data_IF_431494209584
#
_entry.id   IF_431494209584
#
_cell.length_a   1.000
_cell.length_b   1.000
_cell.length_c   1.000
_cell.angle_alpha   90.00
_cell.angle_beta   90.00
_cell.angle_gamma   90.00
#
_symmetry.space_group_name_H-M   'P 1'
#
loop_
_entity.id
_entity.type
_entity.pdbx_description
1 polymer ?
#
# COMPACT_ATOMS: atom_id res chain seq x y z
N UNK A 1 9.70 0.45 -13.87
CA UNK A 1 10.59 0.02 -12.59
C UNK A 1 9.81 -0.80 -11.70
N UNK A 2 10.89 -2.08 -11.43
CA UNK A 2 10.35 -2.90 -10.58
C UNK A 2 10.40 -2.64 -9.37
N UNK A 3 9.24 -2.67 -8.45
CA UNK A 3 9.42 -2.05 -7.25
C UNK A 3 9.33 -3.60 -6.24
N UNK A 4 10.63 -4.27 -6.10
CA UNK A 4 10.80 -5.47 -5.30
C UNK A 4 10.34 -5.00 -3.64
N UNK A 5 10.02 -6.81 -2.88
CA UNK A 5 9.99 -6.31 -1.38
C UNK A 5 11.53 -6.06 -1.07
N UNK A 6 12.03 -5.55 0.23
CA UNK A 6 12.88 -5.17 0.17
C UNK A 6 13.21 -5.92 1.85
N UNK A 7 14.15 -6.46 2.21
CA UNK A 7 14.63 -7.45 3.50
C UNK A 7 14.41 -6.05 4.62
N UNK A 8 14.40 -5.14 4.71
CA UNK A 8 13.81 -3.84 5.64
C UNK A 8 12.65 -4.02 6.10
N UNK A 9 12.06 -4.36 4.91
CA UNK A 9 10.30 -4.19 5.33
C UNK A 9 9.73 -5.09 5.96
N UNK A 10 10.47 -6.32 6.28
CA UNK A 10 10.43 -7.50 7.24
C UNK A 10 10.29 -7.22 8.44
N UNK A 11 10.89 -6.31 9.31
CA UNK A 11 11.17 -5.38 11.02
C UNK A 11 10.29 -4.36 10.46
N UNK A 12 9.90 -3.81 9.44
CA UNK A 12 9.07 -2.18 9.51
C UNK A 12 8.10 -2.19 9.28
N UNK A 13 7.02 -3.30 8.72
CA UNK A 13 5.77 -3.63 8.62
C UNK A 13 5.54 -3.49 10.21
N UNK A 14 6.03 -5.16 10.46
CA UNK A 14 5.41 -5.14 12.25
C UNK A 14 5.34 -3.39 13.10
N UNK A 15 6.41 -2.97 12.84
CA UNK A 15 6.96 -2.04 14.01
C UNK A 15 5.72 -0.88 13.05
N UNK A 16 5.22 -0.96 11.83
CA UNK A 16 4.28 0.34 11.53
C UNK A 16 3.00 -0.27 12.18
N UNK A 17 2.81 -1.18 12.16
CA UNK A 17 1.06 -2.24 12.50
C UNK A 17 1.35 -1.32 14.17
N UNK A 18 2.47 -1.83 14.72
CA UNK A 18 2.18 -1.86 16.04
C UNK A 18 1.93 -0.29 16.28
N UNK A 19 2.91 0.64 15.59
CA UNK A 19 2.34 2.34 15.86
C UNK A 19 1.36 2.90 15.09
N UNK A 20 0.38 2.20 14.40
CA UNK A 20 -0.69 3.14 13.86
C UNK A 20 -1.89 2.06 14.71
N UNK A 21 -1.46 0.88 14.92
CA UNK A 21 -3.14 0.26 15.51
C UNK A 21 -2.37 -0.70 16.69
N UNK A 22 -1.53 -0.46 17.16
CA UNK A 22 -1.52 -1.29 18.14
C UNK A 22 -0.69 -2.55 18.53
N UNK A 23 -1.63 -3.39 17.84
CA UNK A 23 -1.47 -4.80 17.78
C UNK A 23 -1.96 -5.24 16.31
N UNK A 24 -1.82 -6.36 15.48
CA UNK A 24 -2.30 -6.82 14.65
C UNK A 24 -4.04 -7.35 14.43
N UNK A 25 -4.09 -7.52 15.97
CA UNK A 25 -5.61 -8.08 16.29
C UNK A 25 -6.71 -6.66 16.43
N UNK A 26 -5.95 -5.45 16.65
CA UNK A 26 -6.83 -4.59 16.42
C UNK A 26 -6.84 -3.72 14.79
N UNK A 27 -5.72 -3.99 13.86
CA UNK A 27 -5.99 -3.83 12.83
C UNK A 27 -6.96 -4.64 11.95
N UNK A 28 -6.91 -6.42 12.22
CA UNK A 28 -7.97 -6.96 12.03
C UNK A 28 -9.28 -6.79 12.22
N UNK A 29 -9.36 -6.26 13.69
CA UNK A 29 -10.82 -5.60 14.34
C UNK A 29 -11.18 -4.85 13.17
N UNK A 30 -10.69 -3.65 13.14
CA UNK A 30 -11.00 -2.19 12.11
C UNK A 30 -11.07 -2.92 10.56
N UNK A 31 -10.03 -3.46 10.31
CA UNK A 31 -10.45 -4.24 8.43
C UNK A 31 -10.11 -5.98 8.53
N UNK A 32 -11.80 -6.26 8.58
CA UNK A 32 -12.09 -7.76 9.37
C UNK A 32 -11.74 -8.75 8.04
N UNK A 33 -11.25 -8.11 6.80
CA UNK A 33 -10.91 -8.66 5.94
C UNK A 33 -9.36 -9.23 5.89
N UNK A 34 -8.82 -8.88 6.27
CA UNK A 34 -7.47 -8.89 6.80
C UNK A 34 -6.97 -10.11 7.91
N UNK A 35 -8.19 -10.93 8.44
CA UNK A 35 -8.30 -12.02 9.17
C UNK A 35 -7.45 -13.30 8.47
N UNK A 36 -7.11 -14.23 8.87
CA UNK A 36 -6.10 -15.32 8.01
C UNK A 36 -7.34 -15.83 8.09
N UNK A 37 -8.70 -16.21 9.22
CA UNK A 37 -9.69 -16.95 8.68
C UNK A 37 -10.90 -16.09 7.46
N UNK A 38 -10.43 -15.18 7.22
CA UNK A 38 -11.38 -14.25 6.38
C UNK A 38 -11.29 -15.41 4.81
N UNK A 39 -12.71 -15.83 4.48
CA UNK A 39 -12.88 -16.86 3.47
C UNK A 39 -12.47 -15.94 2.19
N UNK A 40 -11.60 -15.61 1.63
CA UNK A 40 -11.73 -15.44 0.11
C UNK A 40 -11.92 -15.84 -0.81
N UNK A 41 -13.05 -14.97 -1.68
CA UNK A 41 -13.70 -15.74 -2.68
C UNK A 41 -12.57 -14.96 -3.54
N UNK A 42 -12.51 -16.28 -4.06
CA UNK A 42 -11.11 -16.18 -5.68
C UNK A 42 -11.61 -15.05 -6.37
N UNK A 43 -10.75 -14.38 -7.27
CA UNK A 43 -10.34 -13.24 -8.15
C UNK A 43 -10.65 -11.98 -7.37
N UNK A 44 -11.27 -12.01 -6.37
CA UNK A 44 -11.74 -10.44 -6.39
C UNK A 44 -10.57 -10.02 -5.28
N UNK A 45 -9.41 -10.46 -5.30
CA UNK A 45 -8.22 -9.77 -4.31
C UNK A 45 -7.19 -9.32 -5.17
N UNK A 46 -7.46 -8.88 -6.58
CA UNK A 46 -6.62 -8.42 -7.33
C UNK A 46 -6.76 -6.03 -7.18
N UNK A 47 -6.16 -5.89 -7.22
CA UNK A 47 -6.10 -4.61 -6.95
C UNK A 47 -5.99 -3.89 -8.37
N UNK A 48 -6.41 -3.00 -8.87
CA UNK A 48 -6.89 -2.21 -9.78
C UNK A 48 -6.98 -0.77 -9.41
N UNK A 49 -6.68 0.51 -9.93
CA UNK A 49 -6.95 1.37 -10.06
C UNK A 49 -8.80 1.68 -9.98
N UNK A 50 -9.48 1.03 -10.76
CA UNK A 50 -10.36 0.51 -10.95
C UNK A 50 -11.51 -0.07 -9.61
N UNK A 51 -10.86 -1.12 -8.98
CA UNK A 51 -11.38 -1.84 -8.06
C UNK A 51 -11.02 -0.91 -6.41
N UNK A 52 -10.40 0.50 -6.20
CA UNK A 52 -10.01 1.26 -5.37
C UNK A 52 -10.76 2.15 -5.93
N UNK A 53 -11.39 2.29 -6.93
CA UNK A 53 -12.63 3.50 -7.43
C UNK A 53 -13.93 3.06 -6.85
N UNK A 54 -14.44 1.60 -6.97
CA UNK A 54 -15.15 0.99 -6.59
C UNK A 54 -15.87 1.31 -4.87
N UNK A 55 -16.77 1.85 -4.53
CA UNK A 55 -16.75 2.07 -3.06
C UNK A 55 -17.76 1.12 -2.47
N UNK A 56 -17.63 -0.19 -3.22
CA UNK A 56 -18.57 -0.98 -2.40
C UNK A 56 -17.31 -2.46 -2.09
N UNK A 57 -15.84 -1.85 -2.45
CA UNK A 57 -14.48 -3.01 -2.43
C UNK A 57 -14.45 -2.89 -1.13
N UNK A 58 -14.87 -3.43 -0.01
CA UNK A 58 -14.55 -3.52 0.95
C UNK A 58 -13.19 -4.16 1.66
N UNK A 59 -12.88 -4.53 0.24
CA UNK A 59 -11.36 -5.70 0.67
C UNK A 59 -9.99 -4.73 0.42
N UNK A 60 -10.31 -3.19 0.48
CA UNK A 60 -9.53 -2.46 -0.27
C UNK A 60 -9.07 -1.31 1.27
N UNK A 61 -9.71 -1.51 2.40
CA UNK A 61 -10.08 -0.51 3.19
C UNK A 61 -8.85 0.20 3.13
N UNK A 62 -8.08 -0.06 3.65
CA UNK A 62 -6.21 -0.28 4.08
C UNK A 62 -5.69 0.80 3.12
N UNK A 63 -6.02 0.29 1.47
CA UNK A 63 -5.58 0.97 0.53
C UNK A 63 -6.33 2.58 0.20
N UNK A 64 -7.43 2.69 0.56
CA UNK A 64 -8.36 3.53 0.28
C UNK A 64 -7.68 4.85 1.33
N UNK A 65 -7.74 4.07 2.75
CA UNK A 65 -7.08 5.06 3.67
C UNK A 65 -5.74 5.66 3.11
N UNK A 66 -4.69 4.67 2.55
CA UNK A 66 -3.50 5.26 2.18
C UNK A 66 -4.11 6.05 0.86
N UNK A 67 -4.89 5.82 -0.25
CA UNK A 67 -5.35 6.64 -1.18
C UNK A 67 -5.67 8.16 -0.37
N UNK A 68 -6.85 7.97 0.89
CA UNK A 68 -7.35 9.36 0.68
C UNK A 68 -5.72 10.06 1.87
N UNK A 69 -5.08 9.66 2.68
CA UNK A 69 -4.22 10.20 3.51
C UNK A 69 -3.56 10.79 2.13
N UNK A 70 -2.61 9.76 0.96
CA UNK A 70 -2.10 10.76 0.13
C UNK A 70 -2.83 12.20 -0.81
N UNK A 71 -4.22 12.49 -1.08
CA UNK A 71 -5.02 13.28 -1.21
C UNK A 71 -4.64 13.87 -0.24
N UNK A 72 -4.80 13.80 0.80
CA UNK A 72 -4.86 14.94 1.90
C UNK A 72 -3.30 15.93 1.86
N UNK A 73 -2.47 15.43 1.04
CA UNK A 73 -0.65 15.76 1.28
C UNK A 73 0.12 14.55 2.43
N UNK A 74 -0.44 14.42 3.09
CA UNK A 74 -0.26 13.16 3.98
C UNK A 74 0.98 12.18 3.70
N UNK A 75 1.95 12.44 2.64
CA UNK A 75 2.67 11.22 1.63
C UNK A 75 3.00 10.52 2.49
N UNK A 76 3.83 10.73 3.63
CA UNK A 76 4.62 10.08 4.96
C UNK A 76 3.62 8.49 5.22
N UNK A 77 2.71 9.60 5.59
CA UNK A 77 1.73 8.56 6.70
C UNK A 77 0.86 7.55 5.44
N UNK A 78 0.67 8.02 4.11
CA UNK A 78 0.36 7.70 2.98
C UNK A 78 1.33 5.96 3.00
N UNK A 79 2.28 6.41 2.26
CA UNK A 79 3.62 5.55 2.31
C UNK A 79 3.39 4.17 3.42
N UNK A 80 3.47 4.64 4.48
CA UNK A 80 3.55 3.74 5.69
C UNK A 80 2.21 2.76 5.44
N UNK A 81 0.94 3.37 5.64
CA UNK A 81 -0.35 2.50 5.28
C UNK A 81 -0.03 1.48 3.95
N UNK A 82 0.24 2.61 3.03
CA UNK A 82 0.68 1.55 1.75
C UNK A 82 1.33 0.28 1.76
N UNK A 83 2.48 0.48 2.79
CA UNK A 83 3.64 -0.89 3.12
C UNK A 83 3.01 -1.47 3.70
N UNK A 84 1.98 -0.96 4.97
CA UNK A 84 1.68 -2.28 5.72
C UNK A 84 0.21 -3.24 5.33
N UNK A 85 -0.25 -2.55 4.15
CA UNK A 85 -0.94 -3.36 2.91
C UNK A 85 -0.10 -4.13 2.25
N UNK A 86 1.02 -3.77 1.47
CA UNK A 86 1.92 -4.34 1.01
C UNK A 86 2.56 -5.97 1.72
N UNK A 87 2.76 -6.02 3.10
CA UNK A 87 3.10 -6.98 3.84
C UNK A 87 1.92 -7.95 3.85
N UNK A 88 0.60 -7.42 3.91
CA UNK A 88 -0.60 -8.21 4.73
C UNK A 88 -0.41 -9.13 3.06
N UNK A 89 -0.69 -8.37 1.78
CA UNK A 89 -0.41 -9.13 0.55
C UNK A 89 0.35 -10.23 0.53
N UNK A 90 1.46 -9.90 0.98
CA UNK A 90 3.06 -11.07 0.57
C UNK A 90 2.98 -11.68 1.47
N UNK A 91 2.21 -12.09 2.70
CA UNK A 91 1.80 -13.33 3.58
C UNK A 91 0.27 -13.65 3.28
N UNK A 92 -0.31 -13.25 2.22
CA UNK A 92 -1.94 -14.40 1.77
C UNK A 92 -1.78 -14.36 0.25
N UNK A 93 -0.25 -14.08 -0.18
CA UNK A 93 0.04 -14.18 -2.47
C UNK A 93 0.05 -15.72 -2.39
N UNK A 94 0.04 -16.07 -3.41
CA UNK A 94 0.15 -17.63 -3.81
C UNK A 94 1.45 -17.10 -4.96
N UNK A 95 2.34 -17.67 -4.48
CA UNK A 95 3.49 -17.21 -5.71
C UNK A 95 3.67 -17.42 -6.91
N UNK A 96 2.38 -18.47 -6.96
CA UNK A 96 2.27 -18.83 -8.73
C UNK A 96 1.24 -18.28 -9.20
N UNK A 97 0.80 -17.28 -8.67
CA UNK A 97 -0.56 -16.45 -9.64
C UNK A 97 0.15 -15.08 -10.02
N UNK A 98 0.65 -14.79 -11.01
CA UNK A 98 1.21 -13.47 -11.67
C UNK A 98 0.30 -11.88 -11.36
N UNK A 99 -1.17 -12.29 -10.87
CA UNK A 99 -1.94 -11.61 -10.73
C UNK A 99 -1.56 -10.56 -9.22
N UNK A 100 -1.26 -11.68 -8.62
CA UNK A 100 -0.91 -11.34 -6.98
C UNK A 100 0.58 -10.45 -7.05
N UNK A 101 1.36 -11.08 -7.66
CA UNK A 101 3.01 -10.61 -8.09
C UNK A 101 2.45 -8.89 -8.41
N UNK A 102 1.37 -8.79 -9.56
CA UNK A 102 1.17 -7.50 -9.81
C UNK A 102 0.90 -6.25 -9.15
N UNK A 103 -0.07 -6.78 -8.52
CA UNK A 103 -0.46 -6.75 -7.14
C UNK A 103 0.18 -6.04 -5.88
N UNK A 104 1.06 -6.73 -5.60
CA UNK A 104 2.03 -6.76 -4.67
C UNK A 104 3.04 -4.95 -5.57
N UNK A 105 3.66 -5.47 -6.72
CA UNK A 105 4.63 -4.50 -7.50
C UNK A 105 3.42 -2.93 -7.04
N UNK A 106 2.07 -3.38 -7.72
CA UNK A 106 0.79 -2.02 -7.91
C UNK A 106 1.49 -0.99 -6.47
N UNK A 107 1.06 -1.95 -5.42
CA UNK A 107 1.43 -1.44 -3.82
C UNK A 107 2.70 -0.79 -3.62
N UNK A 108 3.51 -1.60 -3.57
CA UNK A 108 5.54 -1.08 -3.53
C UNK A 108 5.50 -0.05 -4.38
N UNK A 109 5.02 0.27 -5.19
CA UNK A 109 5.34 1.45 -6.47
C UNK A 109 4.09 3.00 -5.51
N UNK A 110 2.85 2.67 -5.19
CA UNK A 110 2.68 3.82 -3.95
C UNK A 110 3.52 4.03 -3.15
N UNK A 111 4.39 2.77 -2.30
CA UNK A 111 5.10 2.96 -0.99
C UNK A 111 6.42 3.94 -1.88
N UNK A 112 7.25 3.84 -2.83
CA UNK A 112 8.34 4.23 -3.19
C UNK A 112 7.66 5.73 -3.80
N UNK A 113 6.45 5.91 -4.50
CA UNK A 113 6.13 7.24 -4.71
C UNK A 113 6.09 8.22 -3.42
N UNK A 114 5.03 7.47 -2.32
CA UNK A 114 4.66 8.63 -1.60
C UNK A 114 6.13 9.13 -0.59
N UNK A 115 6.75 7.66 -0.36
CA UNK A 115 8.10 8.19 0.09
C UNK A 115 9.02 9.30 -0.78
N UNK A 116 8.73 9.55 -2.05
CA UNK A 116 9.54 10.14 -2.78
C UNK A 116 9.15 11.65 -2.54
N UNK A 117 7.56 11.31 -2.83
CA UNK A 117 7.04 13.08 -2.34
C UNK A 117 6.97 13.30 -0.87
N UNK A 118 7.51 12.63 0.45
CA UNK A 118 7.32 12.94 1.43
C UNK A 118 8.86 13.10 1.95
N UNK A 119 9.80 13.24 0.91
CA UNK A 119 11.22 13.70 0.56
C UNK A 119 11.14 15.12 0.44
N UNK A 120 10.50 14.90 -0.79
CA UNK A 120 10.64 16.29 -1.47
C UNK A 120 9.74 17.59 -1.19
N UNK A 121 8.53 16.63 0.00
CA UNK A 121 8.10 18.32 0.77
C UNK A 121 9.28 18.24 1.85
N UNK A 122 9.95 17.75 2.34
CA UNK A 122 10.96 17.83 3.28
C UNK A 122 12.22 18.73 2.79
N UNK A 123 12.43 18.73 1.44
CA UNK A 123 13.20 19.21 0.89
C UNK A 123 12.92 20.32 -0.02
N UNK A 124 11.89 20.75 -0.06
CA UNK A 124 11.23 22.16 -0.62
C UNK A 124 11.90 23.24 -0.06
N UNK A 125 13.09 23.34 0.44
CA UNK A 125 14.03 24.64 0.60
C UNK A 125 15.48 24.38 -0.73
N UNK A 126 15.28 23.27 -1.59
CA UNK A 126 16.10 23.10 -2.36
C UNK A 126 15.24 23.06 -3.71
N UNK A 127 15.88 23.14 -5.17
CA UNK A 127 15.42 22.96 -6.32
C UNK A 127 15.23 21.33 -6.69
N UNK A 128 14.57 20.88 -6.24
CA UNK A 128 14.18 19.74 -7.04
C UNK A 128 13.00 19.39 -7.28
N UNK A 129 13.08 18.88 -8.39
CA UNK A 129 11.68 18.17 -9.23
C UNK A 129 10.98 17.51 -8.47
N UNK A 130 9.56 17.85 -8.58
CA UNK A 130 8.40 17.48 -7.87
C UNK A 130 8.40 15.89 -8.36
N UNK A 131 7.99 14.83 -7.59
CA UNK A 131 7.90 13.33 -8.39
C UNK A 131 6.61 12.74 -8.63
N UNK A 132 6.61 13.02 -9.77
CA UNK A 132 5.41 12.22 -10.73
C UNK A 132 4.98 11.17 -10.85
N UNK A 133 3.67 10.11 -10.80
CA UNK A 133 3.42 9.45 -10.80
C UNK A 133 3.43 8.15 -11.65
N UNK A 134 3.90 8.75 -12.58
CA UNK A 134 4.40 7.36 -14.14
C UNK A 134 6.12 7.46 -13.93
N UNK A 135 6.71 8.22 -12.88
CA UNK A 135 8.66 7.89 -12.81
C UNK A 135 8.37 6.24 -11.92
N UNK A 136 7.50 6.32 -11.50
CA UNK A 136 6.99 5.16 -10.47
C UNK A 136 6.58 3.71 -10.91
N UNK A 137 5.84 4.11 -12.24
CA UNK A 137 4.93 3.29 -13.31
C UNK A 137 3.43 3.02 -12.30
N UNK A 138 3.34 4.02 -11.82
CA UNK A 138 1.97 4.32 -11.87
C UNK A 138 1.06 5.42 -12.76
N UNK A 139 0.13 4.89 -13.78
CA UNK A 139 -0.41 5.75 -14.61
C UNK A 139 -1.91 5.35 -14.06
N UNK A 140 -2.44 7.10 -14.03
CA UNK A 140 -4.26 7.41 -13.78
C UNK A 140 -4.35 6.81 -15.33
N UNK A 141 -5.09 5.83 -15.14
CA UNK A 141 -6.18 5.37 -15.78
C UNK A 141 -7.40 6.23 -16.32
#
# INVERSE_FOLDING_TARGET
MQCEWRRSYDRLVPMLIKEHFGDPGVLTRQFPYMKSTYLWKNDDFIITAKALANPNSKYHELERQAVALHQAGSWRLAGEYWLIAAGWRRNMMDASNEQHVEALQFVLRHVEYNRALAEWKKKKISRNAMPYPDQFGLFEE
#
